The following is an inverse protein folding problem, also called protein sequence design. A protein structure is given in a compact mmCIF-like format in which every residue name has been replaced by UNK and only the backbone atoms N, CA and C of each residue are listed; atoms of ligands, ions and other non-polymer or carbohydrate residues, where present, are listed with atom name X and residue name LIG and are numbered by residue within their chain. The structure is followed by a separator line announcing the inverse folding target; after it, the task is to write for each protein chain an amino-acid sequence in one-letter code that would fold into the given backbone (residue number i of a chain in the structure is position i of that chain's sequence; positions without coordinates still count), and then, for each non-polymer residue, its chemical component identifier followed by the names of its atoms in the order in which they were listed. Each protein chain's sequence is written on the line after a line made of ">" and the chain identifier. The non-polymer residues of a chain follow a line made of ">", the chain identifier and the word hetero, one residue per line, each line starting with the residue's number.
data_IF_643628728134
#
_entry.id   IF_643628728134
#
_cell.length_a   1.000
_cell.length_b   1.000
_cell.length_c   1.000
_cell.angle_alpha   90.00
_cell.angle_beta   90.00
_cell.angle_gamma   90.00
#
_symmetry.space_group_name_H-M   'P 1'
#
loop_
_entity.id
_entity.type
_entity.pdbx_description
1 polymer ?
#
# COMPACT_ATOMS: atom_id res chain seq x y z
N UNK A 1 2.07 -16.67 69.93
CA UNK A 1 3.59 -17.10 70.29
C UNK A 1 4.44 -16.97 69.42
N UNK A 2 5.38 -15.89 69.65
CA UNK A 2 6.08 -15.83 70.78
C UNK A 2 7.08 -16.87 70.07
N UNK A 3 8.95 -17.19 69.77
CA UNK A 3 9.09 -15.66 69.86
C UNK A 3 10.80 -16.53 69.05
N UNK A 4 11.70 -16.26 68.69
CA UNK A 4 12.91 -14.24 69.02
C UNK A 4 13.52 -14.65 68.01
N UNK A 5 14.46 -13.40 67.85
CA UNK A 5 15.76 -13.19 67.50
C UNK A 5 16.67 -13.20 68.35
N UNK A 6 18.23 -12.99 67.61
CA UNK A 6 19.15 -11.33 67.96
C UNK A 6 20.11 -11.20 67.00
N UNK A 7 20.46 -9.73 67.14
CA UNK A 7 21.33 -9.25 65.95
C UNK A 7 22.85 -9.04 66.86
N UNK A 8 23.68 -8.32 66.31
CA UNK A 8 24.70 -7.82 65.45
C UNK A 8 25.89 -7.30 66.00
N UNK A 9 26.99 -7.19 65.19
CA UNK A 9 28.35 -6.59 65.37
C UNK A 9 28.94 -5.86 64.21
N UNK A 10 29.48 -4.82 64.37
CA UNK A 10 30.00 -3.74 63.80
C UNK A 10 31.34 -3.69 64.41
N UNK A 11 32.53 -2.81 64.39
CA UNK A 11 32.54 -1.80 63.26
C UNK A 11 34.21 -1.59 62.84
N UNK A 12 34.58 -0.44 61.54
CA UNK A 12 35.67 0.31 61.77
C UNK A 12 35.77 0.37 60.32
N UNK A 13 36.07 1.75 60.05
CA UNK A 13 36.69 2.42 58.72
C UNK A 13 37.80 3.58 58.88
N UNK A 14 38.41 3.42 57.57
CA UNK A 14 39.29 4.69 56.82
C UNK A 14 40.32 5.57 57.55
N UNK A 15 41.75 5.52 56.82
CA UNK A 15 41.74 7.01 56.24
C UNK A 15 42.49 6.64 54.54
N UNK A 16 42.75 7.95 54.50
CA UNK A 16 43.19 8.07 52.59
C UNK A 16 44.37 8.63 52.96
N UNK A 17 45.15 9.88 51.56
CA UNK A 17 45.75 9.70 50.86
C UNK A 17 46.82 10.04 50.40
N UNK A 18 47.56 10.30 48.96
CA UNK A 18 48.82 10.81 48.06
C UNK A 18 50.02 10.16 47.91
N UNK A 19 50.68 10.35 46.70
CA UNK A 19 50.43 11.07 45.64
C UNK A 19 50.83 10.46 44.26
N UNK A 20 51.32 10.90 43.34
CA UNK A 20 51.17 10.54 41.77
C UNK A 20 52.73 10.89 41.37
N UNK A 21 53.35 10.32 39.89
CA UNK A 21 53.70 10.95 39.05
C UNK A 21 54.36 9.96 37.71
N UNK A 22 54.28 10.23 36.75
CA UNK A 22 53.92 9.64 35.05
C UNK A 22 55.31 8.91 34.66
N UNK A 23 54.99 7.69 33.66
CA UNK A 23 55.47 7.14 32.82
C UNK A 23 54.93 7.30 31.28
N UNK A 24 54.91 8.05 30.35
CA UNK A 24 54.17 8.13 29.06
C UNK A 24 53.90 6.58 27.96
N UNK A 25 52.66 6.77 27.39
CA UNK A 25 52.81 6.13 26.33
C UNK A 25 52.86 6.67 24.94
N UNK A 26 54.19 5.94 24.70
CA UNK A 26 54.26 5.66 22.87
C UNK A 26 53.32 4.83 22.40
N UNK A 27 52.54 4.97 21.23
CA UNK A 27 51.53 4.28 20.58
C UNK A 27 52.07 4.92 19.15
N UNK A 28 52.38 4.25 18.03
CA UNK A 28 52.88 4.69 17.45
C UNK A 28 51.73 5.49 16.15
N UNK A 29 52.00 6.64 15.28
CA UNK A 29 50.73 6.14 14.56
C UNK A 29 50.69 5.17 13.61
N UNK A 30 49.08 4.87 13.56
CA UNK A 30 48.79 3.99 12.04
C UNK A 30 47.96 5.03 11.79
N UNK A 31 47.58 5.05 10.23
CA UNK A 31 46.38 6.49 9.99
C UNK A 31 45.00 6.13 10.60
N UNK A 32 44.46 6.74 10.71
CA UNK A 32 43.12 6.78 10.79
C UNK A 32 42.34 6.57 9.72
N UNK A 33 41.45 5.63 9.78
CA UNK A 33 40.22 5.19 8.86
C UNK A 33 38.77 6.19 9.74
N UNK A 34 38.05 6.54 8.70
CA UNK A 34 36.86 7.21 9.60
C UNK A 34 36.12 6.07 10.16
N UNK A 35 35.19 6.74 11.12
CA UNK A 35 34.46 6.21 12.08
C UNK A 35 33.41 5.93 10.34
N UNK A 36 32.91 4.90 10.64
CA UNK A 36 31.68 4.83 9.45
C UNK A 36 30.31 5.14 10.27
N UNK A 37 30.30 6.47 9.83
CA UNK A 37 28.62 7.11 10.42
C UNK A 37 28.06 6.14 9.51
N UNK A 38 27.26 5.39 10.08
CA UNK A 38 25.82 4.80 9.22
C UNK A 38 25.02 6.27 9.14
N UNK A 39 25.38 7.04 8.51
CA UNK A 39 24.45 7.85 7.63
C UNK A 39 23.22 7.22 6.96
N UNK A 40 22.08 6.82 7.47
CA UNK A 40 20.85 6.61 6.78
C UNK A 40 20.90 7.68 6.04
N UNK A 41 20.95 7.37 4.46
CA UNK A 41 20.34 8.18 3.24
C UNK A 41 18.99 8.39 3.41
N UNK A 42 19.17 9.79 3.77
CA UNK A 42 17.60 10.21 4.02
C UNK A 42 17.59 10.12 2.28
N UNK A 43 16.71 9.62 1.68
CA UNK A 43 15.97 9.49 0.19
C UNK A 43 15.38 11.46 -0.14
N UNK A 44 15.75 12.38 -0.12
CA UNK A 44 15.30 13.54 -0.05
C UNK A 44 15.19 13.04 -2.08
N UNK A 45 13.65 12.98 -2.15
CA UNK A 45 12.93 12.81 -3.43
C UNK A 45 13.50 14.21 -4.40
N UNK A 46 13.00 13.83 -5.71
CA UNK A 46 12.88 15.15 -6.77
C UNK A 46 11.86 16.50 -6.35
N UNK A 47 12.16 17.41 -6.57
CA UNK A 47 11.49 18.30 -6.50
C UNK A 47 10.12 18.34 -7.34
N UNK A 48 10.13 17.72 -8.42
CA UNK A 48 9.56 16.73 -9.30
C UNK A 48 8.17 16.44 -8.17
N UNK A 49 8.84 15.21 -7.57
CA UNK A 49 8.29 14.43 -7.05
C UNK A 49 7.17 15.09 -5.79
N UNK A 50 8.38 16.16 -4.90
CA UNK A 50 6.91 16.99 -4.13
C UNK A 50 6.04 17.76 -4.61
N UNK A 51 6.07 18.02 -5.74
CA UNK A 51 5.21 19.21 -6.63
C UNK A 51 4.03 17.97 -6.74
N UNK A 52 3.92 16.82 -7.66
CA UNK A 52 3.77 15.95 -7.98
C UNK A 52 2.63 15.47 -6.32
N UNK A 53 3.49 15.44 -5.36
CA UNK A 53 2.79 15.19 -3.76
C UNK A 53 2.03 16.33 -3.40
N UNK A 54 1.86 17.66 -3.49
CA UNK A 54 1.27 18.77 -3.75
C UNK A 54 -0.17 18.66 -4.35
N UNK A 55 0.01 18.54 -5.45
CA UNK A 55 -0.85 18.45 -6.58
C UNK A 55 -2.19 16.83 -5.84
N UNK A 56 -1.53 15.76 -5.61
CA UNK A 56 -1.99 14.95 -4.68
C UNK A 56 -3.03 15.80 -3.78
N UNK A 57 -2.21 16.35 -3.20
CA UNK A 57 -3.14 16.84 -1.78
C UNK A 57 -3.91 17.66 -2.26
N UNK A 58 -4.22 18.62 -2.89
CA UNK A 58 -5.11 19.44 -4.03
C UNK A 58 -6.22 18.48 -4.50
N UNK A 59 -5.88 17.48 -5.27
CA UNK A 59 -6.69 16.25 -5.51
C UNK A 59 -7.92 15.62 -4.64
N UNK A 60 -7.08 15.57 -3.91
CA UNK A 60 -8.01 14.82 -2.63
C UNK A 60 -8.33 15.62 -2.13
N UNK A 61 -7.81 16.81 -1.49
CA UNK A 61 -9.16 17.80 -0.85
C UNK A 61 -10.17 18.30 -1.37
N UNK A 62 -10.18 18.22 -3.12
CA UNK A 62 -10.93 18.71 -4.06
C UNK A 62 -11.88 17.73 -4.12
N UNK A 63 -11.39 16.28 -4.03
CA UNK A 63 -12.31 14.62 -4.19
C UNK A 63 -13.34 14.93 -2.69
N UNK A 64 -12.48 14.70 -1.77
CA UNK A 64 -13.29 15.13 -0.36
C UNK A 64 -14.29 16.49 -0.39
N UNK A 65 -14.14 17.44 -0.64
CA UNK A 65 -15.06 18.62 -0.69
C UNK A 65 -16.61 17.68 -1.71
N UNK A 66 -16.27 17.25 -2.78
CA UNK A 66 -17.19 17.54 -4.27
C UNK A 66 -18.40 15.87 -3.58
N UNK A 67 -17.78 14.85 -2.58
CA UNK A 67 -18.16 13.85 -2.00
C UNK A 67 -19.11 14.61 -1.37
N UNK A 68 -18.81 15.25 -0.53
CA UNK A 68 -19.44 15.78 0.76
C UNK A 68 -20.84 17.10 0.36
N UNK A 69 -20.21 17.82 -0.28
CA UNK A 69 -21.27 18.94 -0.96
C UNK A 69 -21.97 18.98 -2.02
N UNK A 70 -23.11 18.07 -2.16
CA UNK A 70 -23.96 18.21 -3.36
C UNK A 70 -24.18 19.20 -4.12
N UNK A 71 -24.37 20.53 -3.16
CA UNK A 71 -24.96 21.58 -4.10
C UNK A 71 -23.39 22.49 -4.69
N UNK A 72 -22.19 22.12 -4.41
CA UNK A 72 -20.82 22.26 -5.11
C UNK A 72 -20.96 21.27 -5.61
N UNK A 73 -20.65 20.04 -5.76
CA UNK A 73 -21.15 18.62 -7.10
C UNK A 73 -21.80 19.50 -8.13
N UNK A 74 -23.08 19.67 -7.95
CA UNK A 74 -24.05 20.47 -8.73
C UNK A 74 -23.11 21.13 -9.58
N UNK A 75 -23.28 22.39 -8.84
CA UNK A 75 -22.90 23.83 -9.74
C UNK A 75 -21.47 23.39 -10.57
N UNK A 76 -19.95 22.62 -10.13
CA UNK A 76 -19.08 22.31 -10.51
C UNK A 76 -19.75 21.19 -11.89
N UNK A 77 -20.86 20.22 -12.15
CA UNK A 77 -21.02 19.64 -12.75
C UNK A 77 -21.54 20.21 -13.94
N UNK A 78 -22.07 21.10 -13.45
CA UNK A 78 -22.90 22.02 -14.55
C UNK A 78 -22.29 23.17 -15.21
N UNK A 79 -21.46 23.60 -14.75
CA UNK A 79 -20.40 24.59 -15.20
C UNK A 79 -19.53 23.39 -15.95
N UNK A 80 -19.13 22.27 -16.02
CA UNK A 80 -18.10 21.37 -16.37
C UNK A 80 -19.13 20.52 -17.97
N UNK A 81 -20.43 20.80 -17.43
CA UNK A 81 -21.14 20.12 -18.81
C UNK A 81 -21.14 18.89 -18.71
N UNK A 82 -21.52 17.99 -17.48
CA UNK A 82 -21.61 16.98 -16.87
C UNK A 82 -23.31 16.73 -16.62
N UNK A 83 -23.96 16.03 -16.87
CA UNK A 83 -25.49 15.93 -16.44
C UNK A 83 -25.96 15.63 -15.42
N UNK A 84 -26.77 16.12 -14.79
CA UNK A 84 -27.32 16.49 -13.56
C UNK A 84 -27.23 15.17 -12.64
N UNK A 85 -27.40 14.60 -11.42
CA UNK A 85 -27.17 13.83 -10.61
C UNK A 85 -28.76 13.52 -10.98
N UNK A 86 -29.00 12.42 -11.74
CA UNK A 86 -30.92 11.59 -11.79
C UNK A 86 -30.56 10.36 -10.86
N UNK A 87 -31.28 10.94 -9.89
CA UNK A 87 -31.95 10.09 -8.24
C UNK A 87 -30.79 10.23 -7.47
N UNK A 88 -30.87 8.92 -6.62
CA UNK A 88 -30.11 8.96 -5.52
C UNK A 88 -28.82 8.55 -5.98
N UNK A 89 -27.61 9.38 -6.17
CA UNK A 89 -25.85 8.41 -6.06
C UNK A 89 -25.37 8.99 -4.60
N UNK A 90 -25.58 7.00 -4.46
CA UNK A 90 -24.54 7.01 -3.35
C UNK A 90 -23.82 5.93 -3.38
N UNK A 91 -22.98 5.99 -2.65
CA UNK A 91 -21.58 4.82 -2.47
C UNK A 91 -20.81 4.58 -4.01
N UNK A 92 -20.58 3.77 -4.46
CA UNK A 92 -19.89 3.27 -6.01
C UNK A 92 -20.48 4.17 -6.81
N UNK A 93 -21.47 4.53 -6.91
CA UNK A 93 -22.00 5.24 -7.83
C UNK A 93 -21.30 7.06 -7.92
N UNK A 94 -21.85 7.44 -6.78
CA UNK A 94 -21.37 8.79 -6.18
C UNK A 94 -19.44 8.91 -6.32
N UNK A 95 -19.16 8.11 -5.92
CA UNK A 95 -17.56 7.72 -5.78
C UNK A 95 -17.18 7.71 -7.38
N UNK A 96 -17.73 6.86 -8.28
CA UNK A 96 -17.30 6.90 -9.49
C UNK A 96 -17.88 8.55 -10.09
N UNK A 97 -19.14 9.37 -10.20
CA UNK A 97 -19.49 10.62 -10.04
C UNK A 97 -18.53 11.71 -9.88
N UNK A 98 -18.11 11.46 -8.67
CA UNK A 98 -17.12 12.46 -8.12
C UNK A 98 -15.56 12.14 -9.26
N UNK A 99 -15.22 10.97 -9.39
CA UNK A 99 -13.63 10.95 -9.97
C UNK A 99 -14.07 11.19 -11.21
N UNK A 100 -15.15 10.77 -11.92
CA UNK A 100 -15.01 11.80 -13.44
C UNK A 100 -15.04 12.85 -13.58
N UNK A 101 -15.90 13.67 -12.65
CA UNK A 101 -15.76 15.51 -12.10
C UNK A 101 -14.21 15.56 -12.06
N UNK A 102 -13.43 15.62 -11.45
CA UNK A 102 -12.09 15.65 -11.18
C UNK A 102 -11.18 15.35 -12.52
N UNK A 103 -11.86 13.87 -13.54
CA UNK A 103 -11.13 13.88 -14.56
C UNK A 103 -11.38 15.03 -15.51
N UNK A 104 -12.09 15.74 -16.04
CA UNK A 104 -12.74 16.63 -16.30
C UNK A 104 -12.09 18.29 -16.01
N UNK A 105 -11.92 18.22 -14.87
CA UNK A 105 -11.16 19.69 -14.00
C UNK A 105 -10.02 19.32 -14.05
N UNK A 106 -9.11 18.31 -14.83
CA UNK A 106 -7.51 18.14 -15.28
C UNK A 106 -6.92 17.42 -13.67
N UNK A 107 -7.78 17.38 -12.80
CA UNK A 107 -7.20 16.59 -11.06
C UNK A 107 -7.28 15.30 -11.17
N UNK A 108 -6.82 14.91 -11.91
CA UNK A 108 -6.08 13.29 -11.88
C UNK A 108 -4.59 13.44 -11.84
N UNK A 109 -4.14 12.62 -11.21
CA UNK A 109 -2.52 12.61 -10.65
C UNK A 109 -2.26 11.34 -11.31
N UNK A 110 -0.63 11.08 -11.93
CA UNK A 110 -0.53 9.92 -12.54
C UNK A 110 -0.86 8.62 -13.26
N UNK A 111 -2.04 10.10 -13.88
CA UNK A 111 -2.41 9.31 -15.04
C UNK A 111 -2.46 8.09 -16.25
N UNK A 112 -0.98 8.17 -16.02
CA UNK A 112 -0.11 6.71 -17.20
C UNK A 112 0.11 5.83 -15.90
N UNK A 113 -0.52 4.69 -16.41
CA UNK A 113 -0.60 3.45 -15.54
C UNK A 113 0.68 3.24 -15.63
N UNK A 114 1.42 2.65 -14.51
CA UNK A 114 3.20 1.75 -14.21
C UNK A 114 2.95 1.33 -13.82
N UNK A 115 4.36 0.49 -13.71
CA UNK A 115 4.72 -1.07 -12.84
C UNK A 115 5.52 -0.01 -11.55
N UNK A 116 5.76 -0.85 -9.96
CA UNK A 116 6.27 -0.21 -9.18
C UNK A 116 5.94 1.24 -8.51
N UNK A 117 7.15 2.05 -8.32
CA UNK A 117 6.29 3.22 -7.18
C UNK A 117 5.57 4.38 -8.02
N UNK A 118 4.98 5.70 -7.61
CA UNK A 118 3.79 6.19 -7.82
C UNK A 118 4.82 7.41 -7.51
N UNK A 119 4.89 8.85 -8.19
CA UNK A 119 5.01 10.01 -7.83
C UNK A 119 4.38 10.46 -6.87
N UNK A 120 5.05 11.31 -6.22
CA UNK A 120 4.24 11.96 -4.64
C UNK A 120 3.45 11.17 -3.52
N UNK A 121 4.11 9.53 -4.00
CA UNK A 121 2.92 8.79 -2.77
C UNK A 121 4.36 8.00 -2.10
N UNK A 122 4.25 7.95 -1.07
CA UNK A 122 4.92 7.36 0.39
C UNK A 122 4.33 5.67 0.90
N UNK A 123 4.93 4.93 1.09
CA UNK A 123 5.12 3.68 1.80
C UNK A 123 4.34 4.21 3.62
N UNK A 124 2.74 4.18 3.89
CA UNK A 124 2.36 4.71 4.87
C UNK A 124 1.28 5.84 4.09
N UNK A 125 0.97 6.13 3.06
CA UNK A 125 0.15 7.01 2.73
C UNK A 125 -1.39 6.32 2.84
N UNK A 126 -2.44 7.01 3.20
CA UNK A 126 -3.92 6.69 3.48
C UNK A 126 -4.67 7.64 2.96
N UNK A 127 -5.68 6.88 2.52
CA UNK A 127 -6.66 6.89 1.12
C UNK A 127 -7.67 6.73 2.08
N UNK A 128 -9.39 7.15 2.20
CA UNK A 128 -10.49 7.14 2.19
C UNK A 128 -11.34 6.10 1.13
N UNK A 129 -11.19 6.07 0.32
CA UNK A 129 -11.74 5.87 -0.40
C UNK A 129 -11.14 5.00 -2.10
N UNK A 130 -12.16 4.26 -2.56
CA UNK A 130 -11.60 3.55 -3.80
C UNK A 130 -11.23 4.12 -5.05
N UNK A 131 -12.05 5.72 -5.13
CA UNK A 131 -12.54 6.82 -6.11
C UNK A 131 -10.84 7.60 -5.61
N UNK A 132 -10.18 7.91 -4.43
CA UNK A 132 -8.86 8.40 -3.99
C UNK A 132 -7.89 7.69 -4.59
N UNK A 133 -7.91 6.32 -4.45
CA UNK A 133 -7.02 5.32 -4.90
C UNK A 133 -6.78 5.59 -6.88
N UNK A 134 -8.33 5.86 -7.60
CA UNK A 134 -8.32 5.79 -8.64
C UNK A 134 -7.27 7.41 -8.99
N UNK A 135 -7.56 8.40 -8.64
CA UNK A 135 -7.52 9.81 -8.82
C UNK A 135 -5.85 10.21 -8.61
N UNK A 136 -5.39 9.15 -8.17
CA UNK A 136 -3.76 9.54 -7.45
C UNK A 136 -2.90 8.06 -8.05
N UNK A 137 -3.45 7.72 -9.50
CA UNK A 137 -2.68 6.69 -9.76
C UNK A 137 -2.28 5.51 -9.14
N UNK A 138 -2.51 5.35 -8.24
CA UNK A 138 -2.09 4.42 -7.24
C UNK A 138 -3.05 2.74 -7.51
N UNK A 139 -4.20 2.83 -7.97
CA UNK A 139 -4.83 1.79 -8.99
C UNK A 139 -6.22 2.55 -9.51
N UNK A 140 -6.44 2.33 -10.47
CA UNK A 140 -6.88 2.53 -11.43
C UNK A 140 -9.02 1.90 -11.47
N UNK A 141 -8.79 0.70 -11.07
CA UNK A 141 -10.16 -0.11 -10.77
C UNK A 141 -10.96 0.72 -9.46
N UNK A 142 -11.96 0.79 -9.57
CA UNK A 142 -13.04 1.34 -8.38
C UNK A 142 -13.24 -0.06 -7.69
N UNK A 143 -13.49 -1.37 -8.44
CA UNK A 143 -14.39 -2.59 -7.15
C UNK A 143 -13.21 -3.61 -7.54
N UNK A 144 -12.70 -4.13 -8.55
CA UNK A 144 -11.60 -5.14 -8.85
C UNK A 144 -10.57 -4.94 -7.67
N UNK A 145 -9.90 -6.47 -7.05
CA UNK A 145 -9.30 -6.53 -6.76
C UNK A 145 -7.52 -6.47 -7.13
N UNK A 146 -7.48 -6.65 -8.75
CA UNK A 146 -5.98 -6.32 -9.33
C UNK A 146 -6.26 -5.62 -10.22
N UNK A 147 -5.58 -4.30 -10.57
CA UNK A 147 -5.32 -3.54 -11.33
C UNK A 147 -4.32 -4.46 -12.21
N UNK A 148 -4.14 -4.31 -13.75
CA UNK A 148 -3.57 -4.50 -15.01
C UNK A 148 -2.36 -3.51 -16.18
N UNK A 149 -2.04 -3.78 -16.56
CA UNK A 149 -1.42 -2.98 -17.37
C UNK A 149 -0.78 -4.14 -18.68
N UNK A 150 -1.29 -3.97 -19.87
CA UNK A 150 -0.56 -4.96 -21.11
C UNK A 150 0.45 -4.10 -22.15
N UNK A 151 1.13 -4.87 -22.23
CA UNK A 151 2.08 -4.92 -23.55
C UNK A 151 1.74 -4.96 -25.04
N UNK A 152 2.76 -4.26 -25.69
CA UNK A 152 2.50 -3.97 -27.07
C UNK A 152 1.84 -5.47 -28.08
N UNK A 153 2.77 -6.50 -26.85
CA UNK A 153 2.67 -8.40 -27.38
C UNK A 153 1.34 -9.28 -26.14
N UNK A 154 0.58 -8.27 -25.88
CA UNK A 154 -0.57 -8.94 -25.42
C UNK A 154 0.13 -9.26 -23.54
N UNK A 155 1.52 -9.32 -23.32
CA UNK A 155 1.37 -10.26 -22.12
C UNK A 155 1.01 -9.04 -21.20
N UNK A 156 0.48 -9.47 -20.11
CA UNK A 156 -0.28 -8.25 -18.79
C UNK A 156 0.29 -8.90 -17.70
N UNK A 157 0.68 -7.92 -16.80
CA UNK A 157 1.52 -7.20 -15.38
C UNK A 157 0.32 -6.91 -14.39
N UNK A 158 -0.19 -7.36 -13.15
CA UNK A 158 -0.72 -6.73 -12.35
C UNK A 158 0.19 -5.64 -11.70
N UNK A 159 0.06 -4.07 -11.89
CA UNK A 159 0.44 -3.06 -11.17
C UNK A 159 0.54 -2.68 -9.75
N UNK A 160 -0.84 -2.84 -9.29
CA UNK A 160 -1.42 -2.79 -8.20
C UNK A 160 -2.39 -3.75 -7.78
N UNK A 161 -2.16 -4.15 -6.12
CA UNK A 161 -3.76 -5.08 -5.69
C UNK A 161 -4.48 -3.78 -4.62
N UNK A 162 -5.56 -4.31 -4.21
CA UNK A 162 -6.45 -3.90 -2.90
C UNK A 162 -6.82 -5.26 -2.53
N UNK A 163 -5.98 -5.37 -1.26
CA UNK A 163 -6.35 -6.28 -0.30
C UNK A 163 -7.52 -5.21 0.66
N UNK A 164 -9.02 -6.12 0.33
CA UNK A 164 -10.09 -5.45 1.49
C UNK A 164 -10.17 -6.72 2.28
N UNK A 165 -10.12 -7.18 2.53
CA UNK A 165 -10.55 -8.47 3.40
C UNK A 165 -11.77 -9.21 2.81
N UNK A 166 -12.13 -9.25 1.80
CA UNK A 166 -13.65 -9.41 0.91
C UNK A 166 -13.35 -10.84 0.84
N UNK A 167 -12.25 -11.82 0.51
CA UNK A 167 -12.42 -12.88 0.92
C UNK A 167 -11.75 -13.43 2.29
N UNK A 168 -12.65 -14.58 2.65
CA UNK A 168 -12.65 -15.04 3.69
C UNK A 168 -10.90 -14.96 4.56
N UNK A 169 -11.23 -15.06 5.88
CA UNK A 169 -9.57 -14.91 6.65
C UNK A 169 -8.88 -16.27 6.09
N UNK A 170 -9.85 -17.38 6.04
CA UNK A 170 -9.04 -18.48 6.12
C UNK A 170 -8.14 -18.52 4.41
N UNK A 171 -8.26 -17.53 3.51
CA UNK A 171 -8.26 -17.55 1.89
C UNK A 171 -7.00 -16.39 1.90
N UNK A 172 -6.60 -15.72 2.42
CA UNK A 172 -5.85 -14.43 3.02
C UNK A 172 -5.19 -14.07 3.99
N UNK A 173 -4.06 -14.65 4.19
CA UNK A 173 -3.76 -15.07 5.45
C UNK A 173 -2.04 -14.06 4.94
N UNK A 174 -1.92 -13.15 6.35
CA UNK A 174 -0.47 -12.56 6.67
C UNK A 174 0.62 -13.63 7.36
N UNK A 175 1.45 -14.17 7.15
CA UNK A 175 2.42 -15.18 6.90
C UNK A 175 3.34 -14.23 7.86
N UNK A 176 3.07 -12.75 7.87
CA UNK A 176 4.42 -12.09 8.45
C UNK A 176 4.00 -10.70 8.69
N UNK A 177 4.68 -9.71 8.70
CA UNK A 177 4.34 -7.94 8.66
C UNK A 177 4.80 -8.22 6.87
N UNK A 178 5.47 -8.71 6.26
CA UNK A 178 6.29 -8.36 4.95
C UNK A 178 5.84 -9.49 4.10
N UNK A 179 5.27 -10.57 4.34
CA UNK A 179 4.51 -11.61 3.74
C UNK A 179 3.34 -11.75 4.06
N UNK A 180 2.62 -12.02 2.75
CA UNK A 180 1.37 -12.55 2.84
C UNK A 180 0.82 -13.29 2.01
N UNK A 181 -0.35 -14.15 2.10
CA UNK A 181 -1.15 -15.04 0.71
C UNK A 181 -1.98 -13.96 0.39
N UNK A 182 -2.32 -13.94 -1.27
CA UNK A 182 -3.30 -13.45 -1.52
C UNK A 182 -4.48 -14.10 -1.99
N UNK A 183 -5.79 -14.54 -2.71
CA UNK A 183 -6.45 -14.68 -2.95
C UNK A 183 -6.60 -14.20 -4.43
N UNK A 184 -6.49 -14.79 -5.29
CA UNK A 184 -6.73 -14.80 -6.62
C UNK A 184 -8.49 -13.93 -6.80
N UNK A 185 -8.57 -13.37 -7.95
CA UNK A 185 -9.93 -12.42 -8.92
C UNK A 185 -11.02 -13.90 -9.24
N UNK A 186 -11.88 -13.73 -8.93
CA UNK A 186 -13.34 -14.79 -9.48
C UNK A 186 -14.08 -14.34 -8.64
N UNK A 187 -15.52 -15.60 -9.19
CA UNK A 187 -16.76 -14.98 -8.30
C UNK A 187 -16.51 -15.14 -6.87
N UNK A 188 -17.19 -13.92 -6.24
CA UNK A 188 -17.64 -14.16 -4.88
C UNK A 188 -18.42 -14.90 -4.33
N UNK A 189 -18.16 -15.70 -3.64
CA UNK A 189 -19.79 -16.47 -3.10
C UNK A 189 -20.63 -15.51 -2.08
N UNK A 190 -20.03 -14.57 -1.63
CA UNK A 190 -20.54 -13.39 -0.61
C UNK A 190 -20.91 -12.31 -1.37
N UNK A 191 -21.29 -11.78 -2.68
CA UNK A 191 -22.05 -10.87 -3.23
C UNK A 191 -23.51 -10.02 -2.47
N UNK A 192 -23.14 -8.86 -2.42
CA UNK A 192 -24.77 -8.15 -2.12
C UNK A 192 -25.38 -8.78 -0.20
N UNK A 193 -24.29 -9.24 0.24
CA UNK A 193 -25.16 -9.97 1.21
C UNK A 193 -25.88 -11.37 1.00
N UNK A 194 -25.83 -12.05 -0.01
CA UNK A 194 -26.32 -13.45 -0.37
C UNK A 194 -25.39 -14.20 -0.74
N UNK A 195 -25.49 -15.32 -0.73
CA UNK A 195 -24.78 -16.52 -0.61
C UNK A 195 -25.39 -16.98 -1.66
N UNK A 196 -24.00 -17.41 -3.29
CA UNK A 196 -24.19 -17.87 -4.10
C UNK A 196 -24.53 -19.22 -3.96
N UNK A 197 -25.40 -19.73 -5.03
CA UNK A 197 -25.62 -21.12 -4.24
C UNK A 197 -24.43 -22.17 -5.22
N UNK A 198 -24.01 -21.31 -6.03
CA UNK A 198 -22.70 -22.42 -6.78
C UNK A 198 -21.88 -21.33 -7.05
N UNK A 199 -20.59 -21.55 -6.43
CA UNK A 199 -19.31 -20.36 -7.28
C UNK A 199 -18.91 -21.19 -8.37
N UNK A 200 -18.09 -20.92 -9.48
CA UNK A 200 -17.24 -21.40 -9.88
C UNK A 200 -15.41 -21.55 -9.67
N UNK A 201 -15.01 -22.21 -10.69
CA UNK A 201 -13.54 -22.79 -9.89
C UNK A 201 -12.67 -21.30 -10.86
N UNK A 202 -11.88 -20.90 -10.18
CA UNK A 202 -11.22 -19.88 -10.23
C UNK A 202 -10.10 -19.99 -12.15
N UNK A 203 -10.50 -19.21 -12.80
CA UNK A 203 -8.95 -19.47 -14.20
C UNK A 203 -7.87 -18.45 -13.78
N UNK A 204 -6.59 -18.97 -14.76
CA UNK A 204 -5.68 -18.30 -14.90
C UNK A 204 -5.52 -17.15 -15.71
N UNK A 205 -6.62 -16.52 -15.55
CA UNK A 205 -6.93 -15.52 -16.49
C UNK A 205 -6.89 -13.97 -15.90
N UNK A 206 -6.71 -12.91 -17.06
CA UNK A 206 -7.23 -11.47 -16.15
C UNK A 206 -6.15 -11.31 -15.23
N UNK A 207 -6.37 -10.56 -14.08
CA UNK A 207 -5.50 -10.65 -13.19
C UNK A 207 -4.90 -11.52 -12.39
N UNK A 208 -5.59 -12.79 -12.28
CA UNK A 208 -4.34 -14.21 -12.55
C UNK A 208 -3.53 -14.28 -12.81
N UNK A 209 -3.61 -14.52 -14.18
CA UNK A 209 -2.28 -14.49 -15.03
C UNK A 209 -1.71 -13.49 -14.91
N UNK A 210 -2.04 -12.33 -14.62
CA UNK A 210 -1.24 -11.28 -14.85
C UNK A 210 0.09 -11.20 -13.36
N UNK A 211 -0.64 -11.92 -12.85
CA UNK A 211 0.09 -12.15 -11.39
C UNK A 211 1.10 -13.15 -11.26
N UNK A 212 0.71 -14.06 -12.19
CA UNK A 212 1.49 -14.82 -12.61
C UNK A 212 2.38 -14.71 -13.35
N UNK A 213 2.76 -13.49 -14.23
CA UNK A 213 3.67 -13.27 -14.60
C UNK A 213 4.48 -12.13 -14.10
N UNK A 214 3.56 -11.68 -13.53
CA UNK A 214 4.87 -10.63 -12.27
C UNK A 214 5.39 -11.69 -11.08
N UNK A 215 5.68 -12.71 -11.33
CA UNK A 215 5.81 -13.71 -10.62
C UNK A 215 7.75 -14.19 -11.85
N UNK A 216 6.78 -14.75 -13.07
CA UNK A 216 8.08 -14.76 -14.12
C UNK A 216 8.84 -14.00 -14.44
N UNK A 217 8.25 -13.03 -14.80
CA UNK A 217 8.84 -11.53 -15.06
C UNK A 217 9.92 -10.89 -13.97
N UNK A 218 9.50 -11.37 -12.88
CA UNK A 218 10.17 -10.64 -11.15
C UNK A 218 9.58 -8.88 -11.31
N UNK A 219 8.41 -8.57 -12.03
CA UNK A 219 7.57 -7.57 -11.92
C UNK A 219 6.77 -7.08 -10.24
N UNK A 220 7.48 -5.72 -9.90
CA UNK A 220 6.71 -5.52 -8.53
C UNK A 220 5.21 -5.45 -8.76
N UNK A 221 4.31 -5.50 -7.86
CA UNK A 221 2.95 -5.21 -7.49
C UNK A 221 3.12 -4.07 -6.50
N UNK A 222 2.21 -2.82 -6.41
CA UNK A 222 1.98 -1.98 -5.20
C UNK A 222 1.07 -2.77 -4.46
N UNK A 223 1.21 -3.19 -3.22
CA UNK A 223 0.36 -3.65 -2.25
C UNK A 223 -0.85 -2.88 -1.59
N UNK A 224 -1.79 -2.06 -1.23
CA UNK A 224 -2.67 -0.98 -0.80
C UNK A 224 -3.44 -2.23 0.14
N UNK A 225 -3.50 -1.87 1.18
CA UNK A 225 -4.39 -2.64 2.48
C UNK A 225 -5.39 -2.21 2.80
N UNK A 226 -6.73 -2.60 3.09
CA UNK A 226 -7.71 -1.85 3.68
C UNK A 226 -7.65 -2.31 5.26
N UNK A 227 -7.55 -1.26 6.09
CA UNK A 227 -7.76 -1.43 7.39
C UNK A 227 -9.33 -0.64 8.11
N UNK A 228 -9.92 -1.73 8.94
CA UNK A 228 -10.97 -1.10 9.51
C UNK A 228 -11.10 -1.34 10.97
N UNK A 229 -11.38 0.20 11.96
CA UNK A 229 -11.78 0.57 13.05
C UNK A 229 -10.73 0.86 13.44
N UNK A 230 -9.32 1.50 12.61
CA UNK A 230 -8.05 2.11 13.21
C UNK A 230 -8.12 3.85 12.44
N UNK A 231 -7.52 4.34 13.44
CA UNK A 231 -8.11 5.96 13.44
C UNK A 231 -7.38 6.29 12.18
N UNK A 232 -8.20 7.36 11.79
CA UNK A 232 -8.19 8.01 10.65
C UNK A 232 -9.21 7.51 9.63
N UNK A 233 -9.96 6.87 10.04
CA UNK A 233 -10.86 5.38 8.99
C UNK A 233 -11.84 7.23 8.50
N UNK A 234 -12.23 6.83 7.24
CA UNK A 234 -13.54 7.54 6.99
C UNK A 234 -14.95 6.87 7.39
N UNK A 235 -16.45 7.48 7.29
CA UNK A 235 -17.35 7.44 7.99
C UNK A 235 -18.11 6.13 7.30
N UNK A 236 -17.53 5.08 6.69
CA UNK A 236 -17.91 3.70 6.72
C UNK A 236 -17.20 3.02 7.54
N UNK A 237 -16.01 3.49 8.88
CA UNK A 237 -15.15 2.73 10.01
C UNK A 237 -13.61 2.37 9.12
N UNK A 238 -13.30 2.49 7.77
CA UNK A 238 -12.15 1.94 7.23
C UNK A 238 -11.09 3.37 6.47
N UNK A 239 -10.03 2.68 6.49
CA UNK A 239 -8.69 3.39 5.27
C UNK A 239 -8.43 2.43 4.54
N UNK A 240 -7.62 2.94 3.13
CA UNK A 240 -6.78 2.22 2.65
C UNK A 240 -5.47 2.59 3.08
N UNK A 241 -3.96 2.14 3.12
CA UNK A 241 -2.93 2.60 3.36
C UNK A 241 -1.84 2.01 2.27
N UNK A 242 -1.29 2.68 1.45
CA UNK A 242 -0.32 2.31 0.92
C UNK A 242 0.77 1.44 1.41
N UNK A 243 1.13 0.04 1.26
CA UNK A 243 2.18 -0.80 2.23
C UNK A 243 3.59 -0.91 1.48
N UNK A 244 3.48 -0.33 -0.08
CA UNK A 244 5.00 -0.89 -0.86
C UNK A 244 4.72 -1.41 -1.71
N UNK A 245 6.08 -1.69 -2.66
CA UNK A 245 6.19 -2.83 -3.58
C UNK A 245 6.28 -4.40 -2.93
N UNK A 246 5.62 -5.25 -3.77
CA UNK A 246 6.00 -6.70 -3.34
C UNK A 246 6.37 -7.59 -4.23
N UNK A 247 7.09 -8.43 -4.10
CA UNK A 247 7.56 -9.34 -5.60
C UNK A 247 6.59 -10.50 -5.14
N UNK A 248 5.84 -11.55 -6.27
CA UNK A 248 4.90 -12.43 -6.07
C UNK A 248 6.21 -13.87 -6.11
N UNK A 249 5.90 -14.59 -5.29
CA UNK A 249 7.39 -15.54 -4.87
C UNK A 249 6.61 -16.93 -5.56
N UNK A 250 5.68 -17.08 -4.99
CA UNK A 250 4.95 -18.49 -5.62
C UNK A 250 3.37 -18.14 -5.68
N UNK A 251 3.23 -19.27 -6.93
CA UNK A 251 1.07 -19.30 -6.58
C UNK A 251 1.16 -21.22 -6.89
N UNK A 252 -0.05 -21.04 -6.45
CA UNK A 252 -0.78 -22.47 -6.49
C UNK A 252 -2.58 -22.49 -6.48
N UNK A 253 -2.90 -23.86 -6.79
CA UNK A 253 -4.36 -24.12 -6.55
C UNK A 253 -4.53 -24.57 -5.11
N UNK A 254 -5.70 -24.38 -4.53
CA UNK A 254 -6.58 -24.65 -3.43
C UNK A 254 -7.62 -24.93 -3.33
N UNK A 255 -8.46 -25.81 -2.98
CA UNK A 255 -9.60 -26.22 -2.95
C UNK A 255 -10.21 -25.27 -1.72
N UNK A 256 -11.16 -24.31 -2.07
CA UNK A 256 -11.88 -23.69 -0.99
C UNK A 256 -13.08 -24.74 -0.23
N UNK A 257 -12.67 -25.22 1.02
CA UNK A 257 -13.26 -26.04 1.58
C UNK A 257 -14.86 -25.79 2.22
N UNK A 258 -15.15 -24.72 1.60
CA UNK A 258 -16.17 -24.70 1.99
C UNK A 258 -17.52 -24.61 1.15
N UNK A 259 -16.77 -25.15 -0.24
CA UNK A 259 -17.64 -24.65 -1.48
C UNK A 259 -17.09 -25.58 -2.48
N UNK A 260 -15.77 -26.70 -2.19
CA UNK A 260 -15.66 -27.62 -2.88
C UNK A 260 -14.76 -26.67 -4.56
N UNK A 261 -14.75 -25.45 -4.63
CA UNK A 261 -14.21 -24.69 -6.05
C UNK A 261 -12.71 -24.63 -5.38
N UNK A 262 -12.00 -24.27 -6.69
CA UNK A 262 -10.44 -24.38 -7.02
C UNK A 262 -10.23 -22.89 -6.81
N UNK A 263 -9.74 -22.19 -6.09
CA UNK A 263 -9.68 -20.46 -6.36
C UNK A 263 -7.27 -20.52 -6.27
N UNK A 264 -7.18 -19.31 -7.15
CA UNK A 264 -5.70 -19.45 -6.87
C UNK A 264 -5.85 -18.21 -5.67
N UNK A 265 -4.18 -18.96 -5.34
CA UNK A 265 -3.67 -18.02 -3.87
C UNK A 265 -1.75 -17.84 -4.73
N UNK A 266 -1.21 -16.71 -4.21
CA UNK A 266 0.01 -15.85 -4.13
C UNK A 266 0.18 -15.32 -3.52
N UNK A 267 1.77 -15.93 -3.36
CA UNK A 267 2.32 -15.42 -2.03
C UNK A 267 3.06 -13.99 -2.37
N UNK A 268 2.86 -12.91 -1.83
CA UNK A 268 3.82 -11.69 -1.58
C UNK A 268 4.38 -11.35 -0.87
N UNK A 269 5.61 -11.04 -0.75
CA UNK A 269 7.09 -10.79 -0.17
C UNK A 269 7.43 -9.31 -0.30
N UNK A 270 7.48 -7.98 0.61
CA UNK A 270 7.70 -7.40 0.41
C UNK A 270 8.98 -7.15 0.15
N UNK A 271 9.30 -5.86 -0.86
CA UNK A 271 10.83 -5.66 -1.40
C UNK A 271 11.13 -4.91 -0.44
N UNK A 272 12.89 -5.21 -0.45
CA UNK A 272 13.79 -4.57 0.30
C UNK A 272 13.57 -2.42 0.31
N UNK A 273 13.72 -2.26 1.57
CA UNK A 273 13.42 -0.72 1.50
C UNK A 273 13.67 0.30 0.32
N UNK A 274 15.39 -0.40 -0.21
CA UNK A 274 16.45 0.37 -1.11
C UNK A 274 15.82 0.26 -2.63
N UNK A 275 14.99 -1.02 -2.61
CA UNK A 275 14.01 -1.02 -4.02
C UNK A 275 12.43 -0.82 -3.95
N UNK A 276 12.13 -0.09 -3.15
CA UNK A 276 10.76 0.86 -2.85
C UNK A 276 10.39 1.87 -3.57
N UNK A 277 11.43 2.80 -4.09
CA UNK A 277 11.49 3.58 -5.20
C UNK A 277 12.25 3.79 -6.13
N UNK A 278 12.77 2.22 -6.80
CA UNK A 278 13.96 2.79 -7.77
C UNK A 278 13.15 2.72 -8.86
N UNK A 279 14.31 3.96 -9.34
CA UNK A 279 14.11 4.18 -10.94
C UNK A 279 13.63 2.99 -12.12
N UNK A 280 14.67 2.03 -11.77
CA UNK A 280 14.13 1.17 -13.14
C UNK A 280 13.21 0.58 -12.82
N UNK A 281 11.92 0.64 -11.99
CA UNK A 281 10.55 0.13 -12.64
C UNK A 281 9.99 1.45 -13.41
N UNK A 282 10.28 2.85 -13.95
CA UNK A 282 10.06 3.26 -14.64
C UNK A 282 9.81 3.56 -15.80
N UNK A 283 10.34 2.50 -16.42
CA UNK A 283 10.08 1.97 -18.12
C UNK A 283 9.72 1.85 -18.57
N UNK A 284 8.95 3.16 -19.11
CA UNK A 284 7.90 3.80 -20.32
C UNK A 284 7.19 2.50 -21.18
N UNK A 285 6.12 2.04 -20.39
CA UNK A 285 5.46 0.95 -20.99
C UNK A 285 4.38 1.72 -22.01
N UNK A 286 4.41 2.46 -23.02
CA UNK A 286 3.55 3.77 -23.13
C UNK A 286 2.81 2.64 -23.87
N UNK A 287 1.35 3.25 -23.37
CA UNK A 287 0.16 2.91 -24.46
C UNK A 287 -0.47 4.24 -24.75
N UNK A 288 -0.94 4.26 -26.26
CA UNK A 288 -1.24 5.03 -26.98
C UNK A 288 -2.78 4.54 -27.41
N UNK A 289 -4.03 5.09 -26.14
CA UNK A 289 -5.29 4.44 -26.58
C UNK A 289 -5.64 4.97 -27.63
N UNK A 290 -5.86 4.60 -28.87
CA UNK A 290 -6.24 5.85 -30.13
C UNK A 290 -8.10 5.86 -29.60
N UNK A 291 -8.30 6.31 -29.80
CA UNK A 291 -9.77 7.24 -29.28
C UNK A 291 -10.76 5.87 -29.73
#
# INVERSE_FOLDING_TARGET
>A
MVSSCPNPVKDRSFPKPKQARHVGKKVQHVKGHSQEICCKKVCTFTQEWYDIRRDIGEALKCYRRLRLVKGLRDKVSNNHGMSPERGKCSGLALHKRVASLLKRLGKWVNTTKQIGCVAGVEIGDEFHWRGELCIVGLHSEFQRGIDCIASLNGRTWATSIVDSGRYDSATTSRVSPNEFTYCGEGENPIFGGKKKAKVKDQKLVGGNLALMNNMVDRKPVRVIRKYNHIGNANDSGYKFVYEGLYRVTKYWKEIRGDSGTYVYKFNLVKMEDHQQYDSEWKKKYVWHRRH
#
